data_IF_730116958719
#
_entry.id   IF_730116958719
#
_cell.length_a   1.000
_cell.length_b   1.000
_cell.length_c   1.000
_cell.angle_alpha   90.00
_cell.angle_beta   90.00
_cell.angle_gamma   90.00
#
_symmetry.space_group_name_H-M   'P 1'
#
loop_
_entity.id
_entity.type
_entity.pdbx_description
1 polymer ?
#
# COMPACT_ATOMS: atom_id res chain seq x y z
N UNK A 1 -5.32 -13.60 -14.51
CA UNK A 1 -4.57 -13.94 -12.88
C UNK A 1 -3.79 -12.57 -12.91
N UNK A 2 -4.30 -11.62 -11.75
CA UNK A 2 -3.53 -10.79 -11.60
C UNK A 2 -2.63 -10.84 -10.28
N UNK A 3 -1.41 -10.65 -10.08
CA UNK A 3 0.07 -10.86 -9.11
C UNK A 3 0.35 -9.23 -9.02
N UNK A 4 1.07 -9.00 -7.71
CA UNK A 4 2.01 -8.49 -7.42
C UNK A 4 3.08 -8.72 -7.12
N UNK A 5 3.92 -8.34 -6.38
CA UNK A 5 5.02 -8.31 -5.30
C UNK A 5 5.25 -7.38 -4.86
N UNK A 6 5.12 -7.22 -3.55
CA UNK A 6 4.94 -5.99 -2.21
C UNK A 6 6.07 -6.54 -1.49
N UNK A 7 7.12 -5.98 -1.27
CA UNK A 7 7.79 -5.73 -0.13
C UNK A 7 8.18 -4.12 0.91
N UNK A 8 7.75 -4.58 1.66
CA UNK A 8 7.76 -3.42 3.13
C UNK A 8 7.87 -2.03 2.18
N UNK A 9 7.99 -1.31 1.43
CA UNK A 9 8.40 0.02 1.26
C UNK A 9 8.65 0.31 -0.53
N UNK A 10 8.36 -0.62 -1.12
CA UNK A 10 8.29 -0.48 -2.52
C UNK A 10 7.41 -1.91 -3.21
N UNK A 11 6.05 -0.61 -4.12
CA UNK A 11 4.99 -1.01 -3.71
C UNK A 11 4.71 -0.97 -5.33
N UNK A 12 5.45 -2.18 -5.95
CA UNK A 12 4.57 -2.34 -7.72
C UNK A 12 3.15 -3.20 -7.84
N UNK A 13 2.17 -2.05 -7.96
CA UNK A 13 0.85 -2.48 -7.94
C UNK A 13 -0.07 -2.55 -8.91
N UNK A 14 1.39 -2.87 -9.84
CA UNK A 14 0.62 -3.13 -11.37
C UNK A 14 -0.38 -4.04 -11.94
N UNK A 15 -0.32 -5.25 -10.99
CA UNK A 15 -1.29 -6.48 -10.69
C UNK A 15 -2.40 -5.36 -10.41
N UNK A 16 -2.83 -4.87 -8.98
CA UNK A 16 -3.95 -4.31 -8.73
C UNK A 16 -4.40 -3.46 -9.22
N UNK A 17 -3.18 -2.48 -10.03
CA UNK A 17 -4.15 -1.40 -11.10
C UNK A 17 -4.43 -1.88 -12.64
N UNK A 18 -4.35 -3.18 -12.57
CA UNK A 18 -4.98 -3.96 -14.02
C UNK A 18 -5.99 -4.49 -13.38
N UNK A 19 -6.18 -4.54 -12.39
CA UNK A 19 -7.35 -5.37 -11.74
C UNK A 19 -8.56 -4.28 -12.06
N UNK A 20 -8.06 -3.00 -11.55
CA UNK A 20 -9.19 -2.15 -11.20
C UNK A 20 -9.48 -1.73 -12.86
N UNK A 21 -8.79 -1.66 -13.78
CA UNK A 21 -8.71 -0.98 -14.67
C UNK A 21 -10.02 -2.06 -15.93
N UNK A 22 -9.72 -3.40 -15.57
CA UNK A 22 -10.25 -4.87 -16.08
C UNK A 22 -11.59 -4.34 -15.65
N UNK A 23 -12.06 -4.05 -13.79
CA UNK A 23 -13.56 -3.95 -13.76
C UNK A 23 -13.75 -3.00 -14.09
N UNK A 24 -13.23 -2.06 -14.03
CA UNK A 24 -13.96 -0.17 -15.08
C UNK A 24 -14.48 -0.31 -16.03
N UNK A 25 -13.71 -1.49 -16.77
CA UNK A 25 -14.26 -1.79 -18.13
C UNK A 25 -15.03 -2.62 -18.43
N UNK A 26 -15.69 -3.74 -17.24
CA UNK A 26 -16.59 -4.26 -17.81
C UNK A 26 -16.23 -5.60 -17.32
N UNK A 27 -14.81 -6.08 -17.90
CA UNK A 27 -14.04 -7.48 -18.52
C UNK A 27 -14.72 -8.87 -17.23
N UNK A 28 -14.93 -8.55 -16.15
CA UNK A 28 -15.39 -9.32 -15.08
C UNK A 28 -16.61 -8.85 -14.20
N UNK A 29 -16.70 -9.54 -13.80
CA UNK A 29 -18.20 -9.26 -12.35
C UNK A 29 -17.52 -9.67 -11.02
N UNK A 30 -17.13 -10.84 -11.45
CA UNK A 30 -16.42 -11.35 -9.51
C UNK A 30 -14.95 -11.69 -9.69
N UNK A 31 -14.04 -10.88 -8.59
CA UNK A 31 -12.82 -11.04 -7.80
C UNK A 31 -12.87 -12.19 -7.05
N UNK A 32 -12.22 -13.61 -7.53
CA UNK A 32 -11.58 -13.99 -6.94
C UNK A 32 -10.01 -14.02 -5.83
N UNK A 33 -10.36 -14.35 -4.77
CA UNK A 33 -9.34 -13.68 -3.73
C UNK A 33 -8.82 -15.34 -2.94
N UNK A 34 -8.06 -15.91 -2.30
CA UNK A 34 -7.52 -16.88 -1.62
C UNK A 34 -7.92 -16.45 -0.14
N UNK A 35 -7.33 -14.62 0.12
CA UNK A 35 -8.02 -14.96 1.64
C UNK A 35 -8.00 -12.65 2.03
N UNK A 36 -8.76 -12.75 2.67
CA UNK A 36 -8.87 -11.12 2.46
C UNK A 36 -7.63 -10.46 2.51
N UNK A 37 -6.70 -11.17 3.21
CA UNK A 37 -5.40 -10.44 3.73
C UNK A 37 -4.80 -10.01 2.28
N UNK A 38 -4.70 -11.23 1.27
CA UNK A 38 -4.48 -11.58 -0.01
C UNK A 38 -4.88 -10.22 -1.29
N UNK A 39 -5.97 -9.65 -0.65
CA UNK A 39 -6.74 -8.20 -1.83
C UNK A 39 -6.05 -7.18 -1.09
N UNK A 40 -5.51 -7.05 -0.13
CA UNK A 40 -4.67 -5.85 0.96
C UNK A 40 -4.74 -6.06 2.30
N UNK A 41 -3.03 -5.78 2.88
CA UNK A 41 -3.11 -5.11 4.25
C UNK A 41 -3.75 -4.81 5.42
N UNK A 42 -3.74 -3.38 4.74
CA UNK A 42 -4.81 -2.17 4.75
C UNK A 42 -6.25 -1.69 3.49
N UNK A 43 -7.33 -1.30 3.88
CA UNK A 43 -8.10 -0.50 3.09
C UNK A 43 -8.77 -1.50 2.51
N UNK A 44 -8.87 -2.68 3.01
CA UNK A 44 -9.25 -3.64 1.89
C UNK A 44 -11.08 -3.72 1.44
N UNK A 45 -11.73 -3.23 2.95
CA UNK A 45 -13.15 -2.48 2.67
C UNK A 45 -13.27 -1.53 1.51
N UNK A 46 -12.20 -0.57 1.08
CA UNK A 46 -12.45 0.57 0.30
C UNK A 46 -11.77 -0.04 -1.10
N UNK A 47 -11.14 -0.80 -1.32
CA UNK A 47 -10.90 -1.62 -2.51
C UNK A 47 -12.26 -2.45 -3.46
N UNK A 48 -12.77 -3.00 -1.81
CA UNK A 48 -14.28 -3.81 -1.84
C UNK A 48 -15.32 -3.31 -2.62
N UNK A 49 -15.37 -2.00 -1.82
CA UNK A 49 -16.44 -0.74 -2.67
C UNK A 49 -16.02 -0.12 -4.07
N UNK A 50 -14.74 -0.23 -4.17
CA UNK A 50 -14.54 0.39 -5.20
C UNK A 50 -14.77 -0.32 -6.56
N UNK A 51 -14.50 -2.15 -6.23
CA UNK A 51 -14.42 -2.79 -7.65
C UNK A 51 -16.07 -3.32 -7.56
N UNK A 52 -16.99 -3.12 -6.61
CA UNK A 52 -18.73 -3.12 -6.04
C UNK A 52 -19.33 -2.40 -6.85
N UNK A 53 -18.54 -0.53 -6.92
CA UNK A 53 -18.93 0.37 -7.47
C UNK A 53 -18.75 0.17 -9.20
N UNK A 54 -17.73 -0.67 -9.89
CA UNK A 54 -17.59 -0.84 -10.79
C UNK A 54 -18.24 -2.37 -11.77
N UNK A 55 -18.91 -2.52 -10.49
CA UNK A 55 -20.03 -3.62 -11.09
C UNK A 55 -18.76 -5.23 -11.02
N UNK A 56 -18.34 -5.76 -10.11
CA UNK A 56 -16.93 -6.24 -9.65
C UNK A 56 -17.17 -6.43 -8.22
N UNK A 57 -18.00 -8.06 -7.72
CA UNK A 57 -17.83 -8.24 -6.61
C UNK A 57 -16.52 -9.06 -6.24
N UNK A 58 -16.22 -9.12 -4.32
CA UNK A 58 -14.79 -9.57 -4.48
C UNK A 58 -15.42 -11.44 -3.95
N UNK A 59 -15.11 -12.08 -3.88
CA UNK A 59 -15.37 -13.67 -3.21
C UNK A 59 -14.10 -13.84 -2.60
N UNK A 60 -13.95 -14.63 -1.13
CA UNK A 60 -12.98 -15.06 -0.90
C UNK A 60 -13.01 -16.36 -0.53
N UNK A 61 -12.38 -17.67 -1.18
CA UNK A 61 -12.09 -18.91 -1.19
C UNK A 61 -12.06 -19.30 0.28
N UNK A 62 -10.74 -18.84 1.16
CA UNK A 62 -10.71 -19.19 2.29
C UNK A 62 -11.28 -17.74 3.41
N UNK A 63 -13.04 -18.33 4.16
CA UNK A 63 -13.09 -17.02 4.62
C UNK A 63 -12.45 -17.26 6.57
N UNK A 64 -12.23 -18.57 6.44
CA UNK A 64 -11.60 -18.83 7.66
C UNK A 64 -10.51 -19.05 7.58
N UNK A 65 -9.18 -18.89 8.05
CA UNK A 65 -8.05 -19.80 7.74
C UNK A 65 -7.00 -18.92 6.34
N UNK A 66 -6.61 -17.81 6.79
CA UNK A 66 -5.44 -17.07 6.53
C UNK A 66 -4.86 -17.22 8.10
N UNK A 67 -3.89 -18.35 8.45
CA UNK A 67 -3.25 -17.97 9.27
C UNK A 67 -2.13 -17.21 8.84
N UNK A 68 -2.11 -15.94 8.26
CA UNK A 68 -0.93 -14.97 9.15
C UNK A 68 -1.02 -14.00 10.06
N UNK A 69 -0.28 -15.31 11.04
CA UNK A 69 -0.05 -15.26 11.94
C UNK A 69 -0.39 -13.64 12.94
N UNK A 70 0.05 -14.03 13.89
CA UNK A 70 0.68 -12.70 15.05
C UNK A 70 1.65 -12.08 14.56
N UNK A 71 2.51 -12.67 13.93
CA UNK A 71 4.54 -12.32 13.42
C UNK A 71 4.07 -11.66 12.07
N UNK A 72 3.00 -12.20 10.34
CA UNK A 72 3.32 -11.61 9.53
C UNK A 72 2.12 -10.13 10.00
N UNK A 73 1.55 -9.88 11.11
CA UNK A 73 0.56 -8.53 11.45
C UNK A 73 1.96 -7.61 11.96
N UNK A 74 2.63 -7.97 12.56
CA UNK A 74 3.66 -7.80 13.17
C UNK A 74 4.74 -6.92 12.02
N UNK A 75 5.27 -8.02 11.53
CA UNK A 75 6.47 -7.44 10.61
C UNK A 75 5.44 -6.38 9.84
N UNK A 76 4.64 -6.74 9.02
CA UNK A 76 3.73 -5.59 8.23
C UNK A 76 3.61 -3.85 9.14
N UNK A 77 3.19 -4.19 10.54
CA UNK A 77 3.14 -3.12 11.91
C UNK A 77 4.54 -2.52 11.45
N UNK A 78 5.73 -2.95 11.68
CA UNK A 78 7.32 -2.76 12.38
C UNK A 78 7.68 -2.66 10.55
N UNK A 79 7.29 -2.58 9.60
CA UNK A 79 7.38 -1.93 8.21
C UNK A 79 6.92 -0.77 7.88
N UNK A 80 5.49 -1.13 8.43
CA UNK A 80 4.75 0.34 8.52
C UNK A 80 5.55 1.78 9.03
N UNK A 81 5.84 1.48 10.82
CA UNK A 81 6.58 2.42 11.48
C UNK A 81 7.99 2.53 10.88
N UNK A 82 9.15 2.05 10.66
CA UNK A 82 10.27 2.10 9.79
C UNK A 82 10.00 3.24 8.54
N UNK A 83 8.97 2.57 7.91
CA UNK A 83 8.52 3.96 6.31
C UNK A 83 8.61 5.23 7.12
N UNK A 84 7.64 5.00 8.49
CA UNK A 84 7.23 6.79 8.91
C UNK A 84 8.13 6.98 9.63
N UNK A 85 9.24 6.84 10.12
CA UNK A 85 10.24 7.06 10.61
C UNK A 85 11.44 7.43 9.91
N UNK A 86 11.77 6.59 8.24
CA UNK A 86 13.09 7.67 7.69
C UNK A 86 11.91 8.32 6.85
N UNK A 87 10.94 8.80 6.68
CA UNK A 87 10.24 9.87 6.10
C UNK A 87 10.00 10.71 7.13
N UNK A 88 10.09 11.12 8.29
CA UNK A 88 9.89 12.06 9.23
C UNK A 88 11.33 12.51 9.51
N UNK A 89 12.49 11.07 9.91
CA UNK A 89 14.03 11.76 9.50
C UNK A 89 14.33 12.42 8.36
N UNK A 90 13.63 12.19 7.19
CA UNK A 90 14.32 12.54 5.37
C UNK A 90 13.86 14.49 5.25
N UNK A 91 12.64 14.15 6.28
CA UNK A 91 12.12 15.64 6.54
C UNK A 91 13.33 16.66 7.47
N UNK A 92 12.94 16.30 8.57
CA UNK A 92 14.52 16.58 9.16
C UNK A 92 15.44 17.25 8.84
N UNK A 93 16.35 16.15 8.13
CA UNK A 93 17.24 16.64 7.61
C UNK A 93 17.55 17.77 6.44
N UNK A 94 16.10 17.35 5.54
CA UNK A 94 15.95 18.78 4.71
C UNK A 94 16.05 19.75 5.34
N UNK A 95 14.88 19.75 6.04
CA UNK A 95 15.18 21.41 6.87
C UNK A 95 16.00 22.16 7.87
N UNK A 96 17.03 21.12 8.38
CA UNK A 96 18.49 21.26 8.75
C UNK A 96 19.64 21.74 7.52
N UNK A 97 19.37 21.11 6.24
CA UNK A 97 20.03 21.63 5.16
C UNK A 97 19.72 22.96 5.11
N UNK A 98 18.56 22.43 4.63
CA UNK A 98 17.77 24.26 4.34
C UNK A 98 18.25 25.55 5.44
N UNK A 99 18.21 25.19 6.83
CA UNK A 99 18.68 26.24 7.61
C UNK A 99 20.83 26.49 7.77
N UNK A 100 21.37 25.51 7.28
CA UNK A 100 22.47 25.91 7.19
C UNK A 100 23.09 26.49 6.01
N UNK A 101 22.10 26.40 4.84
CA UNK A 101 22.05 27.18 3.50
C UNK A 101 22.11 28.49 3.71
N UNK A 102 21.09 28.41 4.08
CA UNK A 102 20.20 30.37 4.44
C UNK A 102 21.15 30.70 5.31
N UNK A 103 21.91 30.11 6.48
CA UNK A 103 22.93 30.66 7.51
C UNK A 103 23.96 31.38 6.61
N UNK A 104 24.75 30.31 5.73
CA UNK A 104 25.79 30.34 4.81
C UNK A 104 25.47 31.63 3.75
N UNK A 105 24.25 32.13 3.02
CA UNK A 105 23.93 32.92 2.25
C UNK A 105 24.05 34.61 3.22
N UNK A 106 23.74 34.66 4.43
CA UNK A 106 23.77 35.64 5.29
C UNK A 106 24.89 36.19 5.21
N UNK A 107 25.86 35.91 5.19
CA UNK A 107 27.40 36.24 5.69
C UNK A 107 28.44 37.09 4.30
N UNK A 108 27.62 37.55 3.58
CA UNK A 108 28.13 38.08 2.09
C UNK A 108 27.74 39.98 2.21
N UNK A 109 26.96 40.45 3.13
CA UNK A 109 26.47 42.08 3.52
C UNK A 109 27.42 42.83 3.88
#
# INVERSE_FOLDING_TARGET
MFKDRASGLRENWQGLIRLLKAAAAGEFTVVRVAGQDRLARFGTQWRSALLARDGAGVEVAHPKGSAGGVEELLADFMSLVATFAGRMYGIRDREAKRRLLDAAGGDVG
#
